data_IF_545721834281
#
_entry.id   IF_545721834281
#
_cell.length_a   1.000
_cell.length_b   1.000
_cell.length_c   1.000
_cell.angle_alpha   90.00
_cell.angle_beta   90.00
_cell.angle_gamma   90.00
#
_symmetry.space_group_name_H-M   'P 1'
#
loop_
_entity.id
_entity.type
_entity.pdbx_description
1 polymer ?
#
# COMPACT_ATOMS: atom_id res chain seq x y z
N UNK A 1 -6.59 -20.30 -9.35
CA UNK A 1 -6.32 -19.71 -10.60
C UNK A 1 -5.61 -18.14 -10.86
N UNK A 2 -5.06 -18.13 -11.25
CA UNK A 2 -5.11 -16.41 -11.25
C UNK A 2 -5.83 -16.33 -12.81
N UNK A 3 -6.91 -15.41 -12.27
CA UNK A 3 -7.04 -14.61 -13.41
C UNK A 3 -6.58 -13.82 -14.33
N UNK A 4 -6.60 -14.31 -15.92
CA UNK A 4 -5.63 -13.51 -16.13
C UNK A 4 -6.02 -12.26 -16.66
N UNK A 5 -5.18 -10.88 -16.34
CA UNK A 5 -5.77 -9.43 -16.20
C UNK A 5 -5.06 -9.01 -17.83
N UNK A 6 -6.29 -8.92 -18.55
CA UNK A 6 -5.75 -8.07 -19.59
C UNK A 6 -5.08 -6.66 -19.82
N UNK A 7 -4.45 -6.29 -20.36
CA UNK A 7 -3.62 -5.13 -20.33
C UNK A 7 -5.16 -3.76 -20.22
N UNK A 8 -5.88 -3.88 -20.46
CA UNK A 8 -7.41 -2.91 -20.44
C UNK A 8 -7.51 -2.52 -18.92
N UNK A 9 -7.37 -3.49 -18.43
CA UNK A 9 -7.04 -2.97 -16.64
C UNK A 9 -6.05 -2.16 -16.13
N UNK A 10 -5.06 -1.62 -17.39
CA UNK A 10 -3.94 -0.86 -16.52
C UNK A 10 -3.97 0.82 -17.36
N UNK A 11 -3.76 1.40 -16.03
CA UNK A 11 -4.19 2.76 -15.70
C UNK A 11 -3.60 3.46 -16.82
N UNK A 12 -3.10 3.61 -17.83
CA UNK A 12 -2.08 4.53 -18.81
C UNK A 12 -1.89 5.81 -18.35
N UNK A 13 -3.18 6.77 -18.08
CA UNK A 13 -2.69 8.21 -17.66
C UNK A 13 -1.97 8.30 -16.43
N UNK A 14 -2.02 7.37 -15.62
CA UNK A 14 -1.46 7.15 -14.00
C UNK A 14 -0.30 6.77 -14.62
N UNK A 15 0.38 6.10 -15.31
CA UNK A 15 1.61 5.78 -15.66
C UNK A 15 2.41 6.87 -16.46
N UNK A 16 1.60 7.58 -17.45
CA UNK A 16 2.27 8.52 -18.32
C UNK A 16 2.83 9.82 -17.14
N UNK A 17 2.04 9.95 -16.01
CA UNK A 17 2.13 11.04 -15.25
C UNK A 17 3.78 10.31 -14.07
N UNK A 18 3.69 9.30 -14.01
CA UNK A 18 4.81 8.53 -12.96
C UNK A 18 5.97 8.59 -13.87
N UNK A 19 6.06 8.25 -15.80
CA UNK A 19 6.69 8.00 -16.30
C UNK A 19 7.57 9.73 -16.42
N UNK A 20 6.62 10.55 -16.24
CA UNK A 20 7.56 11.77 -16.84
C UNK A 20 8.15 11.95 -15.24
N UNK A 21 7.79 12.17 -14.29
CA UNK A 21 8.18 12.24 -12.91
C UNK A 21 9.45 11.59 -12.43
N UNK A 22 9.72 9.89 -13.08
CA UNK A 22 10.71 9.20 -13.15
C UNK A 22 11.96 9.85 -13.69
N UNK A 23 11.25 10.00 -15.32
CA UNK A 23 12.36 9.95 -16.70
C UNK A 23 12.23 11.22 -17.17
N UNK A 24 11.75 11.92 -16.63
CA UNK A 24 11.88 13.04 -16.77
C UNK A 24 11.11 13.99 -18.49
N UNK A 25 10.85 12.79 -19.25
CA UNK A 25 10.08 12.79 -20.45
C UNK A 25 9.27 12.20 -20.49
N UNK A 26 8.02 12.46 -21.83
CA UNK A 26 6.62 11.91 -22.12
C UNK A 26 6.53 10.44 -22.74
N UNK A 27 5.49 10.08 -22.76
CA UNK A 27 5.26 8.72 -23.50
C UNK A 27 4.85 9.55 -24.90
N UNK A 28 4.96 10.61 -25.35
CA UNK A 28 4.78 10.66 -26.36
C UNK A 28 5.81 10.62 -27.73
N UNK A 29 6.78 10.77 -27.36
CA UNK A 29 8.48 10.97 -28.07
C UNK A 29 8.93 9.24 -28.00
N UNK A 30 7.58 8.07 -27.52
CA UNK A 30 7.90 6.59 -28.17
C UNK A 30 7.47 5.96 -29.21
N UNK A 31 8.37 6.13 -29.97
CA UNK A 31 7.74 5.26 -31.06
C UNK A 31 7.96 3.59 -30.94
N UNK A 32 7.31 2.89 -29.88
CA UNK A 32 7.21 1.57 -30.12
C UNK A 32 5.70 1.30 -29.45
N UNK A 33 4.96 0.34 -29.83
CA UNK A 33 3.58 0.18 -28.92
C UNK A 33 3.20 0.25 -27.16
N UNK A 34 2.32 -0.25 -27.48
CA UNK A 34 1.93 0.03 -25.51
C UNK A 34 2.05 -1.27 -24.76
N UNK A 35 2.24 -2.86 -25.65
CA UNK A 35 2.27 -3.59 -25.39
C UNK A 35 3.67 -3.74 -25.15
N UNK A 36 4.54 -3.38 -26.26
CA UNK A 36 6.02 -3.63 -26.04
C UNK A 36 6.68 -2.96 -24.99
N UNK A 37 5.91 -1.43 -25.05
CA UNK A 37 6.71 -0.41 -23.94
C UNK A 37 6.16 -1.62 -22.57
N UNK A 38 4.77 -1.57 -22.36
CA UNK A 38 4.63 -2.59 -20.65
C UNK A 38 5.55 -4.11 -20.64
N UNK A 39 5.61 -4.59 -21.79
CA UNK A 39 6.96 -5.52 -21.70
C UNK A 39 8.24 -5.55 -21.38
N UNK A 40 8.71 -4.32 -21.89
CA UNK A 40 9.76 -3.98 -21.52
C UNK A 40 10.35 -3.48 -20.16
N UNK A 41 9.10 -2.98 -19.44
CA UNK A 41 8.85 -2.75 -18.37
C UNK A 41 8.78 -3.74 -17.36
N UNK A 42 8.41 -4.73 -17.76
CA UNK A 42 7.72 -6.23 -16.97
C UNK A 42 6.66 -5.95 -16.48
N UNK A 43 5.73 -4.97 -16.75
CA UNK A 43 4.44 -4.88 -16.40
C UNK A 43 3.38 -5.68 -17.44
N UNK A 44 3.70 -6.04 -18.48
CA UNK A 44 3.11 -7.24 -18.65
C UNK A 44 3.89 -8.16 -19.63
N UNK A 45 3.26 -9.18 -19.86
CA UNK A 45 3.40 -10.14 -20.68
C UNK A 45 2.62 -10.80 -21.56
N UNK A 46 2.48 -11.65 -22.90
CA UNK A 46 1.73 -12.09 -23.58
C UNK A 46 0.36 -11.12 -23.41
N UNK A 47 0.29 -10.00 -23.62
CA UNK A 47 -0.98 -8.87 -23.33
C UNK A 47 -1.83 -9.08 -22.04
N UNK A 48 -1.03 -9.43 -20.85
CA UNK A 48 -1.22 -9.84 -19.69
C UNK A 48 -1.06 -9.15 -18.91
N UNK A 49 -1.61 -8.44 -17.86
CA UNK A 49 -0.82 -7.47 -16.67
C UNK A 49 0.46 -8.55 -15.67
N UNK A 50 1.51 -8.70 -15.20
CA UNK A 50 2.30 -9.01 -14.51
C UNK A 50 1.35 -8.39 -13.23
N UNK A 51 1.91 -9.04 -12.08
CA UNK A 51 1.43 -8.70 -10.69
C UNK A 51 1.82 -7.82 -10.36
N UNK A 52 3.02 -7.32 -10.85
CA UNK A 52 3.68 -5.83 -10.45
C UNK A 52 3.20 -4.75 -11.54
N UNK A 53 2.69 -5.16 -12.86
CA UNK A 53 1.73 -4.33 -13.35
C UNK A 53 0.19 -3.96 -12.84
N UNK A 54 -0.59 -4.99 -12.47
CA UNK A 54 -1.59 -4.97 -11.79
C UNK A 54 -1.70 -4.20 -10.73
N UNK A 55 -0.65 -4.32 -9.43
CA UNK A 55 -0.68 -3.73 -8.01
C UNK A 55 -0.08 -2.13 -8.38
N UNK A 56 0.96 -1.41 -9.36
CA UNK A 56 1.72 -0.31 -9.33
C UNK A 56 0.66 0.52 -10.17
N UNK A 57 0.07 -0.10 -11.71
CA UNK A 57 -1.01 0.65 -12.53
C UNK A 57 -1.96 -0.07 -12.90
N UNK A 58 -2.36 -1.18 -11.90
CA UNK A 58 -3.93 -1.15 -12.27
C UNK A 58 -4.79 -0.30 -11.80
N UNK A 59 -5.98 -0.96 -12.75
CA UNK A 59 -7.60 -0.14 -12.55
C UNK A 59 -8.22 -1.37 -11.25
N UNK A 60 -8.90 -1.26 -10.37
CA UNK A 60 -9.64 -2.22 -9.84
C UNK A 60 -9.06 -2.98 -8.80
N UNK A 61 -7.91 -2.96 -9.03
CA UNK A 61 -7.26 -3.65 -7.93
C UNK A 61 -7.59 -4.46 -6.86
N UNK A 62 -8.32 -3.51 -6.02
CA UNK A 62 -9.29 -4.21 -4.55
C UNK A 62 -9.97 -5.71 -5.37
N UNK A 63 -10.75 -5.83 -6.39
CA UNK A 63 -11.79 -5.88 -7.16
C UNK A 63 -11.24 -7.64 -8.03
N UNK A 64 -10.04 -7.36 -8.28
CA UNK A 64 -9.02 -8.37 -8.63
C UNK A 64 -8.60 -9.31 -8.03
N UNK A 65 -8.01 -8.80 -6.80
CA UNK A 65 -6.83 -8.76 -6.06
C UNK A 65 -7.61 -8.53 -4.70
N UNK A 66 -8.14 -8.59 -4.02
CA UNK A 66 -8.70 -8.33 -2.82
C UNK A 66 -7.77 -9.01 -1.49
N UNK A 67 -6.78 -9.81 -1.65
CA UNK A 67 -5.87 -9.99 -0.90
C UNK A 67 -4.51 -8.88 -0.61
N UNK A 68 -4.84 -8.38 -1.74
CA UNK A 68 -3.40 -7.69 -1.78
C UNK A 68 -3.30 -6.19 -0.98
N UNK A 69 -4.30 -6.02 -0.71
CA UNK A 69 -4.59 -4.61 0.37
C UNK A 69 -4.42 -5.14 1.85
N UNK A 70 -4.59 -3.83 2.82
CA UNK A 70 -4.01 -3.74 3.78
C UNK A 70 -5.57 -4.17 4.59
N UNK A 71 -5.42 -5.04 5.81
CA UNK A 71 -6.50 -4.66 6.68
C UNK A 71 -5.88 -4.08 8.15
N UNK A 72 -6.55 -2.94 8.19
CA UNK A 72 -6.19 -1.87 9.81
C UNK A 72 -7.31 -2.38 10.82
N UNK A 73 -7.12 -2.46 12.21
CA UNK A 73 -8.27 -3.02 13.20
C UNK A 73 -7.19 -2.04 14.50
N UNK A 74 -8.10 -1.48 15.07
CA UNK A 74 -7.69 -1.15 16.20
C UNK A 74 -8.86 -1.28 17.47
N UNK A 75 -7.60 -2.40 18.46
CA UNK A 75 -8.20 -2.88 19.26
C UNK A 75 -8.66 -2.09 20.52
N UNK A 76 -9.53 -2.01 21.08
CA UNK A 76 -10.02 -1.74 22.48
C UNK A 76 -9.55 -2.62 23.28
N UNK A 77 -10.24 -4.15 23.03
CA UNK A 77 -9.67 -5.45 24.16
C UNK A 77 -9.96 -6.81 22.42
N UNK A 78 -10.24 -7.66 23.74
CA UNK A 78 -9.82 -9.01 22.31
C UNK A 78 -11.21 -8.97 21.34
N UNK A 79 -12.17 -8.25 21.71
CA UNK A 79 -13.29 -8.35 20.77
C UNK A 79 -13.92 -7.51 20.65
N UNK A 80 -13.68 -6.20 21.42
CA UNK A 80 -14.11 -5.09 20.68
C UNK A 80 -12.97 -4.32 20.27
N UNK A 81 -13.40 -3.60 18.84
CA UNK A 81 -12.50 -2.08 18.56
C UNK A 81 -13.39 -1.43 17.96
N UNK A 82 -12.43 -0.13 18.01
CA UNK A 82 -12.52 1.70 18.03
C UNK A 82 -12.17 1.86 16.38
N UNK A 83 -11.54 1.33 15.82
CA UNK A 83 -11.60 1.57 14.22
C UNK A 83 -11.16 0.20 13.53
N UNK A 84 -11.60 0.44 12.21
CA UNK A 84 -11.64 -0.77 11.16
C UNK A 84 -11.06 -0.13 10.21
N UNK A 85 -10.23 -0.16 9.08
CA UNK A 85 -10.48 -0.24 7.45
C UNK A 85 -10.01 -1.24 7.02
N UNK A 86 -10.73 -1.32 5.59
CA UNK A 86 -10.20 -2.15 4.70
C UNK A 86 -9.40 -0.95 3.89
N UNK A 87 -8.25 -1.11 3.35
CA UNK A 87 -7.10 -0.33 2.36
C UNK A 87 -6.59 -1.35 1.73
N UNK A 88 -7.50 -0.95 0.27
CA UNK A 88 -7.07 -1.38 -1.13
C UNK A 88 -6.53 -0.29 -2.43
N UNK A 89 -6.77 -0.73 -3.31
CA UNK A 89 -6.11 0.45 -4.55
C UNK A 89 -4.86 -0.15 -5.25
N UNK A 90 -3.98 0.44 -6.28
CA UNK A 90 -3.10 0.05 -6.25
C UNK A 90 -1.95 1.06 -5.02
N UNK A 91 -0.42 -0.02 -5.51
CA UNK A 91 0.64 0.00 -4.28
C UNK A 91 0.80 1.16 -3.39
N UNK A 92 0.68 2.19 -4.07
CA UNK A 92 1.08 3.26 -3.04
C UNK A 92 0.18 3.56 -2.40
N UNK A 93 -1.32 3.57 -2.86
CA UNK A 93 -2.53 4.07 -2.25
C UNK A 93 -2.27 3.29 -1.04
N UNK A 94 -2.24 1.95 -0.39
CA UNK A 94 -2.23 1.03 0.76
C UNK A 94 -1.32 1.72 1.33
N UNK A 95 0.02 2.01 1.06
CA UNK A 95 1.48 2.07 1.99
C UNK A 95 0.53 3.26 2.23
N UNK A 96 0.23 4.73 1.57
CA UNK A 96 -0.09 5.86 2.09
C UNK A 96 -1.33 5.90 3.42
N UNK A 97 -2.05 4.78 2.98
CA UNK A 97 -4.14 4.66 3.74
C UNK A 97 -2.93 4.11 4.98
N UNK A 98 -2.37 3.02 4.85
CA UNK A 98 -1.61 2.16 6.31
C UNK A 98 -1.02 2.79 6.69
N UNK A 99 -0.08 3.73 6.37
CA UNK A 99 0.73 4.68 7.41
C UNK A 99 -0.64 5.90 8.27
N UNK A 100 -1.46 6.09 7.34
CA UNK A 100 -2.06 7.05 8.16
C UNK A 100 -3.29 6.43 8.99
N UNK A 101 -3.74 5.23 9.07
CA UNK A 101 -4.41 3.90 9.51
C UNK A 101 -3.59 4.28 11.16
N UNK A 102 -2.21 4.18 10.79
CA UNK A 102 -1.49 3.80 12.01
C UNK A 102 -1.70 5.32 12.81
N UNK A 103 -0.97 6.56 12.23
CA UNK A 103 -0.59 7.70 12.97
C UNK A 103 -1.89 8.25 13.67
N UNK A 104 -2.97 8.18 13.08
CA UNK A 104 -4.72 8.34 13.68
C UNK A 104 -4.55 7.27 14.78
N UNK A 105 -4.52 6.44 15.28
CA UNK A 105 -4.41 6.08 15.89
C UNK A 105 -3.23 5.64 17.33
N UNK A 106 -2.46 5.97 16.80
CA UNK A 106 -1.25 6.34 17.72
C UNK A 106 -1.71 7.50 18.64
N UNK A 107 -1.42 7.57 20.17
CA UNK A 107 -0.77 8.53 20.96
C UNK A 107 -0.22 9.82 21.02
N UNK A 108 -0.90 10.69 21.11
CA UNK A 108 0.57 11.97 21.59
C UNK A 108 0.73 11.98 22.56
N UNK A 109 2.12 12.32 22.71
CA UNK A 109 2.83 12.23 24.31
C UNK A 109 3.05 13.70 24.53
N UNK A 110 2.38 14.52 25.74
CA UNK A 110 3.31 15.85 25.96
C UNK A 110 4.47 15.86 26.23
N UNK A 111 5.27 16.57 26.11
CA UNK A 111 6.71 16.94 25.77
C UNK A 111 7.14 18.17 27.01
N UNK A 112 6.25 18.83 26.85
CA UNK A 112 7.11 20.31 27.97
C UNK A 112 5.39 20.64 28.81
N UNK A 113 5.77 21.15 30.05
CA UNK A 113 4.56 21.55 30.69
C UNK A 113 3.71 22.71 30.21
N UNK A 114 4.21 22.81 29.08
CA UNK A 114 3.32 24.40 28.23
C UNK A 114 2.25 23.62 27.79
N UNK A 115 0.48 24.55 28.27
CA UNK A 115 -0.16 23.70 27.87
C UNK A 115 -0.35 23.58 26.30
N UNK A 116 0.11 24.69 25.39
CA UNK A 116 0.56 24.80 23.56
C UNK A 116 1.87 24.31 23.20
N UNK A 117 1.96 23.12 24.09
CA UNK A 117 3.32 22.49 23.26
C UNK A 117 2.44 21.70 22.47
N UNK A 118 2.94 21.17 21.36
CA UNK A 118 2.70 20.44 20.15
C UNK A 118 2.80 18.70 20.80
N UNK A 119 1.75 17.63 20.91
CA UNK A 119 2.12 16.63 21.42
C UNK A 119 3.01 15.59 20.24
N UNK A 120 3.84 15.33 20.95
CA UNK A 120 4.82 14.32 20.21
C UNK A 120 3.97 12.78 19.61
N UNK A 121 3.92 12.24 18.50
CA UNK A 121 3.72 10.75 18.30
C UNK A 121 4.33 9.96 19.04
N UNK A 122 3.82 9.15 19.93
CA UNK A 122 4.39 8.03 20.57
C UNK A 122 5.56 7.01 19.43
N UNK A 123 5.63 7.08 18.31
CA UNK A 123 6.67 6.92 17.82
C UNK A 123 6.23 7.61 16.39
N UNK A 124 7.67 7.85 15.88
CA UNK A 124 7.98 8.74 14.77
C UNK A 124 7.68 8.01 13.68
N UNK A 125 6.82 9.23 12.83
CA UNK A 125 6.10 8.82 11.32
C UNK A 125 7.16 8.14 10.57
N UNK A 126 8.35 8.38 10.65
CA UNK A 126 9.31 7.71 9.86
C UNK A 126 9.57 6.40 10.00
N UNK A 127 9.23 5.64 11.24
CA UNK A 127 9.66 4.56 11.37
C UNK A 127 8.22 3.71 10.97
N UNK A 128 7.15 4.39 11.09
CA UNK A 128 5.91 3.66 10.56
C UNK A 128 5.81 3.93 9.45
N UNK A 129 6.27 4.94 8.09
CA UNK A 129 6.36 4.79 7.03
C UNK A 129 7.33 3.53 6.57
N UNK A 130 8.59 3.33 7.33
CA UNK A 130 9.24 1.99 6.72
C UNK A 130 9.23 1.03 6.82
N UNK A 131 7.82 0.85 8.20
CA UNK A 131 7.60 -0.96 8.76
C UNK A 131 6.28 -1.40 7.54
N UNK A 132 5.46 -0.41 6.92
CA UNK A 132 4.63 -0.36 6.25
C UNK A 132 5.02 -0.37 5.07
N UNK A 133 6.36 -0.25 4.85
CA UNK A 133 7.16 -0.09 3.23
C UNK A 133 7.38 -1.22 2.99
N UNK A 134 8.10 -1.96 4.06
CA UNK A 134 8.92 -3.00 4.65
C UNK A 134 7.56 -4.39 3.93
N UNK A 135 6.25 -4.29 5.31
CA UNK A 135 5.39 -5.16 5.24
C UNK A 135 4.97 -5.53 3.55
N UNK A 136 4.92 -4.46 2.94
CA UNK A 136 4.25 -4.24 1.25
C UNK A 136 5.31 -4.81 0.38
N UNK A 137 6.58 -4.50 0.30
CA UNK A 137 7.54 -4.94 -0.37
C UNK A 137 8.40 -6.26 0.13
N UNK A 138 8.15 -6.43 0.93
CA UNK A 138 8.60 -8.20 1.63
C UNK A 138 7.52 -8.99 1.55
N UNK A 139 6.53 -8.44 1.13
CA UNK A 139 4.80 -9.27 1.21
C UNK A 139 5.37 -11.05 0.32
N UNK A 140 5.59 -12.10 0.80
CA UNK A 140 4.83 -13.13 -0.29
C UNK A 140 4.04 -13.02 -1.10
N UNK A 141 3.97 -12.77 -2.21
CA UNK A 141 2.96 -12.16 -3.14
C UNK A 141 2.41 -13.56 -3.17
N UNK A 142 3.09 -15.03 -3.46
CA UNK A 142 2.37 -16.40 -3.59
C UNK A 142 1.60 -16.81 -2.65
N UNK A 143 1.16 -15.88 -1.57
CA UNK A 143 0.19 -15.68 -0.41
C UNK A 143 -0.41 -15.04 -0.76
N UNK A 144 -2.22 -15.69 -0.99
CA UNK A 144 -3.23 -15.20 -0.75
C UNK A 144 -3.58 -14.67 0.78
N UNK A 145 -2.92 -13.82 1.42
CA UNK A 145 -3.09 -13.36 2.71
C UNK A 145 -3.16 -11.79 3.00
N UNK A 146 -3.92 -11.16 3.01
CA UNK A 146 -3.76 -9.57 3.29
C UNK A 146 -2.71 -9.50 4.46
N UNK A 147 -2.43 -8.49 4.44
CA UNK A 147 -1.36 -7.56 4.99
C UNK A 147 -2.22 -6.79 6.26
N UNK A 148 -1.95 -7.35 7.89
CA UNK A 148 -3.11 -6.97 9.26
C UNK A 148 -2.13 -5.69 10.07
N UNK A 149 -2.84 -5.05 9.89
CA UNK A 149 -2.18 -3.92 11.21
C UNK A 149 -2.98 -3.93 12.42
N UNK A 150 -2.13 -4.36 13.23
CA UNK A 150 -3.45 -4.51 14.57
C UNK A 150 -2.68 -3.78 15.65
N UNK A 151 -3.41 -2.57 16.54
CA UNK A 151 -3.43 -1.80 16.98
C UNK A 151 -4.16 -1.87 18.36
N UNK A 152 -3.38 -1.96 19.12
CA UNK A 152 -4.11 -2.59 21.22
C UNK A 152 -3.89 -1.43 21.83
N UNK A 153 -5.26 -0.73 22.78
CA UNK A 153 -5.35 0.27 23.48
C UNK A 153 -4.04 -0.15 24.83
N UNK A 154 -3.83 -0.84 24.70
CA UNK A 154 -2.88 -0.99 26.57
C UNK A 154 -1.29 -1.62 25.88
N UNK A 155 -1.43 -1.66 24.64
CA UNK A 155 -0.06 -2.46 24.14
C UNK A 155 0.63 -1.83 22.64
N UNK A 156 1.52 -0.96 22.62
CA UNK A 156 2.53 -0.13 21.49
C UNK A 156 1.83 -0.85 20.43
N UNK A 157 1.95 -0.41 19.05
CA UNK A 157 1.74 -1.45 18.09
C UNK A 157 2.23 -2.92 18.11
N UNK A 158 1.74 -3.99 18.40
CA UNK A 158 1.86 -5.15 18.19
C UNK A 158 2.49 -6.01 17.25
N UNK A 159 2.03 -5.62 16.01
CA UNK A 159 2.60 -6.40 14.79
C UNK A 159 1.80 -5.86 13.94
N UNK A 160 2.94 -5.51 12.95
CA UNK A 160 2.37 -5.77 11.55
C UNK A 160 2.58 -6.42 10.68
N UNK A 161 1.50 -7.75 10.49
CA UNK A 161 1.47 -8.93 10.12
C UNK A 161 1.92 -9.25 8.56
N UNK A 162 3.01 -9.81 7.88
CA UNK A 162 2.88 -10.82 7.22
C UNK A 162 2.64 -11.88 7.84
N UNK A 163 1.18 -12.77 7.70
CA UNK A 163 1.22 -14.10 8.25
C UNK A 163 2.33 -14.56 7.95
N UNK A 164 3.32 -15.67 8.87
CA UNK A 164 4.00 -16.26 8.42
C UNK A 164 5.47 -15.65 8.16
N UNK A 165 6.36 -14.88 8.83
CA UNK A 165 7.48 -14.95 9.81
C UNK A 165 7.10 -15.17 11.57
#
# INVERSE_FOLDING_TARGET
MDASVGIAFFYFFYFSEFYQTVYGETLDNINISKEQLLNNFKLAKDKQLTLAGLLLFGTQVESIKPQFGIKGTRYFNENEFWDKEDIGGKLPEPQKKGVDFILRNLKRRQISNDFNAPGELEIPMLVVKEAVANALVHRDYFINSSIFINNYVDKRIKRILNRNN
#
